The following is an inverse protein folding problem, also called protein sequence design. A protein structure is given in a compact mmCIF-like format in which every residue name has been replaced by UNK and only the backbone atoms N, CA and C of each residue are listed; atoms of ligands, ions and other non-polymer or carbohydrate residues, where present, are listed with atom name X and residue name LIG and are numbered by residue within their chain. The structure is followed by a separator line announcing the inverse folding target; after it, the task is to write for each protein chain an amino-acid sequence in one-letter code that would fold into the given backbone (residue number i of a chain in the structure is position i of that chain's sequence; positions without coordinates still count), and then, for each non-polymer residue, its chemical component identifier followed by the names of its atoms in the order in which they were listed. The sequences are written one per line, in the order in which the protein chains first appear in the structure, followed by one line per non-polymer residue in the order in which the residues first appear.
data_IF_406012387163
#
_entry.id   IF_406012387163
#
_cell.length_a   1.000
_cell.length_b   1.000
_cell.length_c   1.000
_cell.angle_alpha   90.00
_cell.angle_beta   90.00
_cell.angle_gamma   90.00
#
_symmetry.space_group_name_H-M   'P 1'
#
loop_
_entity.id
_entity.type
_entity.pdbx_description
1 polymer ?
#
# COMPACT_ATOMS: atom_id res chain seq x y z
N UNK A 1 70.35 -19.54 4.96
CA UNK A 1 70.40 -20.46 3.74
C UNK A 1 68.70 -20.57 3.43
N UNK A 2 68.01 -19.62 2.61
CA UNK A 2 66.93 -19.42 2.58
C UNK A 2 65.92 -20.47 1.46
N UNK A 3 64.37 -20.70 2.35
CA UNK A 3 63.61 -21.23 1.90
C UNK A 3 63.11 -21.33 0.48
N UNK A 4 62.53 -22.19 0.06
CA UNK A 4 62.12 -22.24 -1.35
C UNK A 4 60.67 -23.29 -1.65
N UNK A 5 59.53 -23.22 -0.15
CA UNK A 5 58.40 -24.02 -0.82
C UNK A 5 57.40 -22.88 -2.52
N UNK A 6 56.95 -23.28 -3.48
CA UNK A 6 56.69 -22.81 -4.59
C UNK A 6 55.00 -22.01 -3.47
N UNK A 7 54.95 -21.04 -3.58
CA UNK A 7 53.83 -20.24 -3.52
C UNK A 7 52.66 -21.00 -4.54
N UNK A 8 51.88 -21.29 -4.75
CA UNK A 8 50.48 -21.78 -4.84
C UNK A 8 49.10 -20.85 -4.52
N UNK A 9 48.93 -19.62 -4.77
CA UNK A 9 47.83 -18.91 -4.55
C UNK A 9 48.04 -17.51 -5.39
N UNK A 10 47.55 -17.72 -6.66
CA UNK A 10 47.28 -16.77 -7.87
C UNK A 10 46.44 -17.25 -8.75
N UNK A 11 45.41 -17.51 -8.42
CA UNK A 11 43.93 -17.70 -8.95
C UNK A 11 43.07 -18.37 -8.66
N UNK A 12 42.19 -17.32 -7.59
CA UNK A 12 41.12 -17.47 -6.92
C UNK A 12 40.13 -16.28 -7.50
N UNK A 13 39.69 -16.54 -8.62
CA UNK A 13 38.49 -15.59 -8.90
C UNK A 13 38.20 -14.11 -8.68
N UNK A 14 38.33 -12.87 -9.71
CA UNK A 14 37.51 -12.26 -9.77
C UNK A 14 36.02 -12.11 -9.88
N UNK A 15 35.48 -13.53 -10.49
CA UNK A 15 34.08 -13.79 -10.33
C UNK A 15 33.88 -13.84 -8.97
N UNK A 16 34.22 -14.44 -7.73
CA UNK A 16 33.65 -15.05 -7.04
C UNK A 16 33.74 -13.81 -5.42
N UNK A 17 34.38 -12.51 -6.52
CA UNK A 17 34.38 -11.32 -5.77
C UNK A 17 32.89 -10.61 -5.67
N UNK A 18 32.53 -10.57 -6.91
CA UNK A 18 31.07 -9.86 -7.19
C UNK A 18 30.14 -10.32 -6.52
N UNK A 19 29.98 -12.26 -6.16
CA UNK A 19 29.16 -12.56 -5.72
C UNK A 19 28.82 -12.50 -4.18
N UNK A 20 30.04 -11.99 -3.60
CA UNK A 20 30.00 -11.04 -2.06
C UNK A 20 30.28 -9.85 -1.81
N UNK A 21 30.42 -8.72 -3.06
CA UNK A 21 29.60 -7.82 -2.87
C UNK A 21 28.47 -7.68 -3.57
N UNK A 22 27.37 -8.42 -2.96
CA UNK A 22 26.02 -8.03 -3.16
C UNK A 22 25.79 -6.37 -2.86
N UNK A 23 25.70 -5.82 -4.66
CA UNK A 23 25.32 -4.30 -4.32
C UNK A 23 23.50 -4.91 -3.57
N UNK A 24 23.57 -4.08 -2.20
CA UNK A 24 22.10 -4.30 -1.37
C UNK A 24 21.63 -2.96 -2.15
N UNK A 25 20.52 -3.30 -2.88
CA UNK A 25 19.31 -2.56 -3.58
C UNK A 25 19.32 -1.49 -2.47
N UNK A 26 19.52 -0.24 -2.48
CA UNK A 26 19.11 0.57 -1.01
C UNK A 26 17.98 0.64 -1.43
N UNK A 27 17.17 0.56 -2.49
CA UNK A 27 15.79 0.43 -2.69
C UNK A 27 14.84 -0.22 -1.67
N UNK A 28 14.58 0.21 -0.73
CA UNK A 28 13.48 -0.27 0.33
C UNK A 28 12.20 -0.41 -0.48
N UNK A 29 11.80 -0.11 -2.00
CA UNK A 29 10.41 0.11 -2.52
C UNK A 29 10.62 -0.82 -3.69
N UNK A 30 9.17 -1.40 -4.34
CA UNK A 30 9.55 -2.42 -5.47
C UNK A 30 7.66 -1.44 -6.09
N UNK A 31 7.75 -1.28 -7.07
CA UNK A 31 6.61 -0.94 -7.91
C UNK A 31 7.02 -2.18 -9.24
N UNK A 32 5.67 -2.45 -9.23
CA UNK A 32 5.39 -3.61 -10.47
C UNK A 32 3.93 -3.23 -11.02
N UNK A 33 4.15 -2.57 -12.04
CA UNK A 33 3.00 -2.06 -12.84
C UNK A 33 3.02 -3.61 -14.17
N UNK A 34 1.58 -4.10 -14.07
CA UNK A 34 1.43 -5.72 -15.08
C UNK A 34 2.13 -5.34 -16.35
N UNK A 35 1.58 -3.58 -16.98
CA UNK A 35 1.75 -3.64 -18.99
C UNK A 35 3.31 -3.22 -18.54
N UNK A 36 3.95 -2.53 -17.77
CA UNK A 36 5.63 -2.23 -17.85
C UNK A 36 6.71 -3.37 -17.81
N UNK A 37 7.54 -3.25 -18.62
CA UNK A 37 8.53 -4.53 -18.50
C UNK A 37 10.05 -3.35 -18.58
N UNK A 38 10.09 -2.68 -18.76
CA UNK A 38 11.35 -1.31 -18.46
C UNK A 38 11.58 -1.52 -16.94
N UNK A 39 12.91 -1.60 -16.92
CA UNK A 39 13.30 -1.40 -14.90
C UNK A 39 12.60 0.10 -14.87
N UNK A 40 12.29 -0.16 -13.29
CA UNK A 40 12.15 1.49 -12.41
C UNK A 40 12.75 1.50 -11.01
N UNK A 41 13.25 2.52 -11.26
CA UNK A 41 13.93 3.09 -9.61
C UNK A 41 13.32 3.80 -9.63
N UNK A 42 12.63 3.90 -8.06
CA UNK A 42 11.34 4.24 -7.00
C UNK A 42 12.67 5.62 -6.37
N UNK A 43 12.15 6.82 -6.80
CA UNK A 43 12.90 8.32 -6.12
C UNK A 43 12.05 8.61 -4.80
N UNK A 44 10.60 8.70 -4.95
CA UNK A 44 10.35 9.18 -3.80
C UNK A 44 8.34 8.43 -3.71
N UNK A 45 8.13 8.38 -2.33
CA UNK A 45 7.16 7.40 -2.07
C UNK A 45 6.37 8.36 -0.83
N UNK A 46 4.73 8.84 -1.08
CA UNK A 46 4.04 9.53 -0.62
C UNK A 46 2.99 8.97 -0.30
N UNK A 47 2.59 8.03 0.88
CA UNK A 47 1.38 7.41 1.05
C UNK A 47 0.73 8.16 2.43
N UNK A 48 -0.82 8.13 1.63
CA UNK A 48 -1.91 8.00 2.91
C UNK A 48 -2.70 7.31 3.09
N UNK A 49 -2.72 7.02 4.53
CA UNK A 49 -3.96 5.35 4.85
C UNK A 49 -4.44 5.85 6.15
N UNK A 50 -5.91 5.99 5.88
CA UNK A 50 -6.82 6.16 7.13
C UNK A 50 -7.84 5.57 7.10
N UNK A 51 -8.50 4.67 8.30
CA UNK A 51 -9.65 4.21 8.35
C UNK A 51 -10.90 5.47 8.09
N UNK A 52 -11.70 4.47 7.01
CA UNK A 52 -12.83 4.78 6.13
C UNK A 52 -12.72 5.79 5.08
N UNK A 53 -11.09 5.75 4.51
CA UNK A 53 -10.75 6.48 3.40
C UNK A 53 -9.78 5.57 2.76
N UNK A 54 -9.99 5.91 0.91
CA UNK A 54 -9.12 4.85 0.39
C UNK A 54 -7.70 5.36 0.52
N UNK A 55 -7.03 4.60 0.62
CA UNK A 55 -5.45 4.75 0.81
C UNK A 55 -4.77 5.38 -0.77
N UNK A 56 -3.78 6.23 -0.46
CA UNK A 56 -3.34 6.68 -1.94
C UNK A 56 -1.94 6.76 -1.80
N UNK A 57 -1.22 6.04 -3.00
CA UNK A 57 0.59 6.45 -2.75
C UNK A 57 0.70 7.00 -4.11
N UNK A 58 1.17 8.07 -3.85
CA UNK A 58 1.84 8.78 -4.78
C UNK A 58 3.83 8.30 -5.11
N UNK A 59 4.06 7.54 -6.19
CA UNK A 59 4.71 6.95 -6.58
C UNK A 59 6.05 8.07 -7.99
N UNK A 60 7.31 8.71 -7.26
CA UNK A 60 7.75 9.22 -7.98
C UNK A 60 9.04 7.82 -9.04
N UNK A 61 9.45 7.92 -9.88
CA UNK A 61 10.35 6.86 -10.55
C UNK A 61 11.01 7.16 -11.97
N UNK A 62 12.40 6.60 -11.99
CA UNK A 62 13.25 6.97 -13.13
C UNK A 62 12.96 6.00 -14.16
N UNK A 63 12.94 5.96 -15.18
CA UNK A 63 12.51 4.86 -16.24
C UNK A 63 13.77 5.22 -17.31
N UNK A 64 14.68 4.21 -17.98
CA UNK A 64 14.64 4.96 -19.26
C UNK A 64 14.25 4.65 -20.36
N UNK A 65 13.50 4.02 -20.24
CA UNK A 65 11.93 5.00 -21.72
C UNK A 65 11.63 5.54 -21.56
N UNK A 66 11.70 7.00 -21.95
CA UNK A 66 11.46 8.49 -22.10
C UNK A 66 9.77 8.46 -22.82
N UNK A 67 8.93 7.10 -23.26
CA UNK A 67 7.99 7.54 -23.99
C UNK A 67 6.77 6.55 -23.37
N UNK A 68 6.77 6.35 -21.97
CA UNK A 68 5.92 5.42 -21.23
C UNK A 68 4.25 6.08 -21.53
N UNK A 69 3.40 5.54 -21.86
CA UNK A 69 2.06 6.22 -23.04
C UNK A 69 1.41 6.26 -21.40
N UNK A 70 0.21 7.26 -21.30
CA UNK A 70 -0.80 7.14 -19.92
C UNK A 70 -1.47 6.12 -20.42
N UNK A 71 -2.15 5.76 -21.77
CA UNK A 71 -3.00 5.16 -22.01
C UNK A 71 -2.80 3.43 -21.43
N UNK A 72 -1.49 3.38 -21.33
CA UNK A 72 -1.13 1.75 -21.67
C UNK A 72 -0.70 1.67 -19.79
N UNK A 73 -0.38 2.62 -18.88
CA UNK A 73 -0.43 2.41 -17.52
C UNK A 73 -1.44 2.54 -16.44
N UNK A 74 -2.53 3.79 -17.07
CA UNK A 74 -3.77 4.20 -16.32
C UNK A 74 -4.55 2.82 -16.66
N UNK A 75 -5.33 2.38 -14.84
CA UNK A 75 -6.49 1.47 -14.36
C UNK A 75 -5.20 0.03 -14.97
N UNK A 76 -4.11 -0.11 -14.72
CA UNK A 76 -3.35 -1.02 -14.94
C UNK A 76 -3.45 -1.69 -12.97
N UNK A 77 -3.84 -3.18 -13.01
CA UNK A 77 -3.18 -3.64 -12.01
C UNK A 77 -1.70 -3.32 -11.73
N UNK A 78 -1.51 -2.60 -10.47
CA UNK A 78 0.07 -2.70 -10.03
C UNK A 78 0.17 -3.16 -8.26
N UNK A 79 1.44 -3.73 -8.11
CA UNK A 79 1.85 -3.97 -6.40
C UNK A 79 2.86 -3.18 -6.24
N UNK A 80 3.06 -2.63 -4.89
CA UNK A 80 3.85 -2.10 -4.43
C UNK A 80 4.46 -2.54 -2.75
N UNK A 81 5.64 -2.77 -2.72
CA UNK A 81 5.77 -3.73 -1.96
C UNK A 81 7.12 -2.91 -0.94
N UNK A 82 6.76 -3.12 -0.10
CA UNK A 82 7.92 -2.37 1.33
C UNK A 82 9.15 -3.52 1.54
N UNK A 83 10.48 -3.21 1.06
CA UNK A 83 11.32 -4.42 1.69
C UNK A 83 12.00 -4.18 2.77
N UNK A 84 12.15 -4.82 3.58
CA UNK A 84 12.54 -4.44 5.25
C UNK A 84 14.29 -4.70 4.66
N UNK A 85 14.93 -4.10 4.93
CA UNK A 85 16.09 -3.62 4.69
C UNK A 85 16.40 -4.80 6.13
N UNK A 86 17.04 -6.36 5.90
CA UNK A 86 17.66 -7.15 6.76
C UNK A 86 19.12 -6.53 7.54
N UNK A 87 18.96 -6.04 8.29
CA UNK A 87 19.88 -5.20 9.12
C UNK A 87 21.12 -6.26 9.57
N UNK A 88 20.26 -7.65 10.07
CA UNK A 88 21.54 -8.32 11.01
C UNK A 88 21.31 -9.77 10.22
N UNK A 89 22.38 -10.18 9.77
CA UNK A 89 22.41 -11.76 9.56
C UNK A 89 21.98 -12.98 10.90
N UNK A 90 22.61 -12.25 11.68
CA UNK A 90 22.77 -12.46 12.97
C UNK A 90 21.12 -12.43 13.49
N UNK A 91 20.12 -11.78 13.40
CA UNK A 91 18.66 -11.66 13.88
C UNK A 91 18.30 -13.24 13.17
N UNK A 92 18.26 -13.31 11.97
CA UNK A 92 17.98 -14.30 11.26
C UNK A 92 18.01 -15.67 11.68
N UNK A 93 19.29 -15.70 12.27
CA UNK A 93 19.59 -17.01 12.80
C UNK A 93 18.87 -17.11 14.53
N UNK A 94 18.89 -15.90 15.00
CA UNK A 94 18.41 -16.14 16.27
C UNK A 94 16.46 -16.38 16.59
N UNK A 95 16.21 -15.27 14.86
CA UNK A 95 14.75 -15.87 14.66
C UNK A 95 14.47 -16.93 14.73
N UNK A 96 15.48 -18.01 13.67
CA UNK A 96 14.68 -19.17 13.89
C UNK A 96 14.60 -20.03 14.93
N UNK A 97 15.85 -19.30 16.26
CA UNK A 97 15.59 -20.18 17.39
C UNK A 97 14.52 -19.35 18.58
N UNK A 98 13.41 -18.19 18.23
CA UNK A 98 12.37 -17.74 18.81
C UNK A 98 11.16 -18.17 18.26
N UNK A 99 10.19 -18.72 18.74
CA UNK A 99 8.76 -18.79 19.17
C UNK A 99 8.47 -17.30 19.03
N UNK A 100 8.87 -16.01 18.76
CA UNK A 100 8.20 -15.05 18.96
C UNK A 100 8.01 -14.35 17.71
N UNK A 101 7.00 -14.36 16.93
CA UNK A 101 6.85 -13.52 15.79
C UNK A 101 7.14 -12.11 15.80
N UNK A 102 8.48 -11.86 15.42
CA UNK A 102 9.09 -10.21 15.66
C UNK A 102 9.03 -10.33 13.79
N UNK A 103 8.00 -10.67 12.99
CA UNK A 103 8.56 -10.52 11.91
C UNK A 103 8.13 -9.13 10.83
N UNK A 104 9.45 -8.56 10.85
CA UNK A 104 9.19 -7.11 9.84
C UNK A 104 8.79 -8.02 8.02
N UNK A 105 7.36 -8.22 8.46
CA UNK A 105 7.03 -8.71 7.27
C UNK A 105 7.05 -7.89 5.78
N UNK A 106 7.26 -7.94 5.06
CA UNK A 106 7.29 -7.42 3.85
C UNK A 106 5.83 -6.78 3.34
N UNK A 107 5.07 -5.73 3.88
CA UNK A 107 4.14 -5.33 3.27
C UNK A 107 3.93 -5.17 1.87
N UNK A 108 2.82 -5.61 1.45
CA UNK A 108 2.70 -5.40 -0.54
C UNK A 108 1.53 -5.08 -0.16
N UNK A 109 1.27 -3.39 -0.72
CA UNK A 109 -0.39 -3.59 -1.49
C UNK A 109 -0.29 -3.66 -2.67
N UNK A 110 -1.48 -3.74 -3.13
CA UNK A 110 -2.18 -4.38 -4.85
C UNK A 110 -3.36 -3.44 -4.69
N UNK A 111 -3.16 -2.47 -6.24
CA UNK A 111 -4.18 -1.69 -6.40
C UNK A 111 -4.34 -1.77 -8.16
N UNK A 112 -4.29 -0.69 -8.85
CA UNK A 112 -4.57 -0.07 -9.68
C UNK A 112 -4.01 1.67 -9.69
N UNK A 113 -3.07 1.79 -11.11
CA UNK A 113 -2.89 2.94 -11.48
C UNK A 113 -3.93 4.17 -11.80
N UNK A 114 -4.28 5.08 -10.82
CA UNK A 114 -5.06 6.28 -10.96
C UNK A 114 -5.34 7.15 -11.75
N UNK A 115 -3.50 7.41 -11.19
CA UNK A 115 -3.15 8.87 -12.30
C UNK A 115 -1.82 8.20 -12.88
N UNK A 116 -1.50 9.34 -13.38
CA UNK A 116 0.29 8.73 -14.53
C UNK A 116 0.59 10.54 -14.99
N UNK A 117 1.63 10.85 -14.92
CA UNK A 117 2.17 11.79 -15.04
C UNK A 117 3.58 11.77 -15.54
N UNK A 118 4.02 12.58 -16.67
CA UNK A 118 5.63 12.72 -16.73
C UNK A 118 5.78 13.99 -16.44
N UNK A 119 7.43 13.81 -15.44
CA UNK A 119 7.55 14.95 -14.62
C UNK A 119 8.36 15.57 -15.65
N UNK A 120 9.73 15.56 -16.07
CA UNK A 120 10.73 15.30 -16.90
C UNK A 120 11.43 14.64 -17.86
N UNK A 121 12.11 14.59 -18.61
CA UNK A 121 12.86 13.58 -19.45
C UNK A 121 14.66 14.08 -19.54
N UNK A 122 15.86 13.87 -19.31
CA UNK A 122 16.73 13.88 -19.55
C UNK A 122 17.23 12.74 -21.17
N UNK A 123 18.61 12.99 -20.97
CA UNK A 123 18.97 12.22 -22.59
C UNK A 123 18.90 10.91 -21.72
N UNK A 124 19.42 9.92 -20.58
CA UNK A 124 19.34 8.92 -20.11
C UNK A 124 18.19 8.87 -19.68
N UNK A 125 17.56 9.19 -18.96
CA UNK A 125 16.30 8.36 -18.09
C UNK A 125 15.49 9.63 -18.32
N UNK A 126 13.92 9.28 -18.04
CA UNK A 126 12.79 10.27 -18.05
C UNK A 126 12.43 9.84 -16.40
N UNK A 127 11.67 10.99 -15.71
CA UNK A 127 11.09 11.08 -14.57
C UNK A 127 9.45 10.62 -14.64
N UNK A 128 8.80 9.76 -13.91
CA UNK A 128 7.18 9.65 -14.12
C UNK A 128 6.84 9.78 -12.95
N UNK A 129 6.03 10.00 -12.48
CA UNK A 129 5.10 9.69 -11.09
C UNK A 129 3.33 8.90 -11.64
N UNK A 130 3.01 8.41 -10.72
CA UNK A 130 2.22 7.09 -10.43
C UNK A 130 1.11 7.66 -9.45
N UNK A 131 -0.18 7.56 -9.34
CA UNK A 131 -1.01 7.28 -8.16
C UNK A 131 -0.97 5.52 -7.83
N UNK A 132 -1.04 4.85 -7.27
CA UNK A 132 -1.30 3.89 -7.01
C UNK A 132 -2.94 3.79 -5.48
N UNK A 133 -4.00 3.31 -5.97
CA UNK A 133 -5.23 3.28 -4.92
C UNK A 133 -6.02 2.05 -5.16
N UNK A 134 -6.58 1.78 -4.38
CA UNK A 134 -7.66 0.78 -4.43
C UNK A 134 -8.36 0.18 -5.35
N UNK A 135 -8.45 -0.74 -5.57
CA UNK A 135 -9.83 -1.11 -6.88
C UNK A 135 -11.16 0.06 -7.04
N UNK A 136 -11.70 -0.12 -5.57
CA UNK A 136 -12.71 0.95 -5.50
C UNK A 136 -12.83 2.15 -5.54
N UNK A 137 -11.26 2.76 -5.82
CA UNK A 137 -11.60 4.20 -5.97
C UNK A 137 -11.97 4.66 -7.47
N UNK A 138 -12.51 3.30 -8.55
CA UNK A 138 -13.01 3.79 -9.84
C UNK A 138 -13.93 4.13 -9.56
N UNK A 139 -14.85 3.96 -8.44
CA UNK A 139 -16.66 4.32 -8.05
C UNK A 139 -16.20 6.05 -7.84
N UNK A 140 -15.16 6.41 -7.69
CA UNK A 140 -15.40 8.13 -7.77
C UNK A 140 -15.74 8.54 -8.79
N UNK A 141 -15.38 7.73 -9.73
CA UNK A 141 -14.81 8.65 -11.29
C UNK A 141 -16.46 8.96 -11.79
N UNK A 142 -17.58 8.34 -11.55
CA UNK A 142 -19.19 8.69 -11.81
C UNK A 142 -19.67 9.54 -10.98
N UNK A 143 -20.99 10.25 -11.38
CA UNK A 143 -21.64 10.78 -10.26
C UNK A 143 -23.29 9.74 -11.03
N UNK A 144 -24.03 9.60 -10.48
CA UNK A 144 -25.12 9.40 -10.39
C UNK A 144 -26.67 9.43 -9.91
N UNK A 145 -27.56 9.40 -10.26
CA UNK A 145 -29.38 9.61 -9.47
C UNK A 145 -29.73 8.20 -9.69
N UNK A 146 -29.59 7.40 -8.50
CA UNK A 146 -30.78 6.29 -8.36
C UNK A 146 -31.67 5.77 -7.11
N UNK A 147 -32.34 4.76 -7.50
CA UNK A 147 -33.23 4.66 -6.43
C UNK A 147 -33.51 3.26 -6.09
N UNK A 148 -33.53 3.19 -4.47
CA UNK A 148 -33.18 1.39 -4.29
C UNK A 148 -34.87 1.73 -3.67
N UNK A 149 -35.40 0.72 -3.42
CA UNK A 149 -36.89 0.61 -2.51
C UNK A 149 -36.40 -1.29 -2.34
N UNK A 150 -37.12 -1.35 -0.70
CA UNK A 150 -36.91 -2.17 0.12
C UNK A 150 -36.04 -3.33 0.34
N UNK A 151 -34.70 -2.13 0.30
CA UNK A 151 -33.46 -2.74 0.35
C UNK A 151 -33.48 -2.22 1.95
N UNK A 152 -32.40 -3.17 2.40
CA UNK A 152 -31.10 -2.34 3.82
C UNK A 152 -29.82 -1.84 3.07
N UNK A 153 -29.45 -1.38 3.92
CA UNK A 153 -28.37 -0.27 3.92
C UNK A 153 -27.10 -1.05 3.05
N UNK A 154 -26.97 -2.42 3.24
CA UNK A 154 -25.80 -3.19 3.34
C UNK A 154 -26.42 -3.84 2.29
N UNK A 155 -27.43 -4.47 1.36
CA UNK A 155 -27.82 -4.81 0.11
C UNK A 155 -27.30 -4.08 -0.81
N UNK A 156 -27.97 -2.52 -0.49
CA UNK A 156 -27.34 -1.45 -1.54
C UNK A 156 -26.18 -1.53 -1.38
N UNK A 157 -25.14 -1.20 -0.77
CA UNK A 157 -23.73 -1.13 -1.29
C UNK A 157 -23.40 -2.15 -1.61
N UNK A 158 -23.77 -4.06 -0.96
CA UNK A 158 -23.01 -4.88 -1.94
C UNK A 158 -23.62 -4.72 -3.14
N UNK A 159 -25.22 -4.38 -3.60
CA UNK A 159 -25.54 -4.01 -5.10
C UNK A 159 -24.68 -3.02 -6.07
N UNK A 160 -24.37 -2.16 -5.35
CA UNK A 160 -23.54 -1.18 -5.72
C UNK A 160 -21.94 -1.86 -6.13
N UNK A 161 -21.66 -2.12 -5.31
CA UNK A 161 -20.27 -3.08 -5.54
C UNK A 161 -20.50 -3.80 -6.73
N UNK A 162 -21.18 -4.73 -6.63
CA UNK A 162 -20.95 -5.77 -7.56
C UNK A 162 -21.41 -5.50 -9.12
N UNK A 163 -22.34 -3.91 -9.10
CA UNK A 163 -22.12 -3.75 -10.71
C UNK A 163 -21.03 -2.92 -11.18
N UNK A 164 -19.62 -2.55 -10.48
CA UNK A 164 -19.01 -2.37 -10.76
C UNK A 164 -17.52 -3.61 -11.01
N UNK A 165 -18.20 -5.32 -10.64
CA UNK A 165 -17.66 -6.19 -10.91
C UNK A 165 -16.29 -6.14 -9.77
N UNK A 166 -16.96 -5.54 -8.39
CA UNK A 166 -16.16 -5.82 -7.43
C UNK A 166 -17.19 -7.47 -6.63
N UNK A 167 -16.33 -8.16 -6.27
CA UNK A 167 -17.21 -9.47 -5.61
C UNK A 167 -15.99 -10.28 -4.39
N UNK A 168 -16.74 -10.83 -3.94
CA UNK A 168 -15.78 -12.33 -2.98
C UNK A 168 -14.85 -11.52 -2.55
N UNK A 169 -13.79 -12.10 -3.36
CA UNK A 169 -12.20 -11.14 -3.02
C UNK A 169 -11.75 -10.22 -2.73
N UNK A 170 -12.83 -8.81 -3.28
CA UNK A 170 -12.52 -7.51 -3.34
C UNK A 170 -13.01 -6.97 -2.11
N UNK A 171 -14.18 -7.53 -1.51
CA UNK A 171 -14.36 -7.00 0.12
C UNK A 171 -15.26 -8.17 0.39
N UNK A 172 -14.68 -7.79 1.97
CA UNK A 172 -15.30 -8.49 3.02
C UNK A 172 -16.41 -8.28 4.08
N UNK A 173 -18.05 -8.45 4.54
CA UNK A 173 -18.27 -8.22 5.13
C UNK A 173 -18.41 -8.86 6.81
N UNK A 174 -17.67 -8.27 7.56
CA UNK A 174 -17.77 -8.81 8.82
C UNK A 174 -18.56 -8.01 9.57
N UNK A 175 -19.63 -7.66 10.10
CA UNK A 175 -20.70 -7.21 10.35
C UNK A 175 -21.42 -8.17 11.26
N UNK A 176 -21.59 -7.75 12.59
CA UNK A 176 -22.38 -8.41 13.87
C UNK A 176 -24.10 -7.58 14.18
N UNK A 177 -24.06 -6.28 13.34
CA UNK A 177 -25.20 -6.25 13.47
C UNK A 177 -26.37 -6.54 12.65
N UNK A 178 -27.49 -6.36 12.85
CA UNK A 178 -28.53 -6.41 11.93
C UNK A 178 -29.55 -5.17 11.41
N UNK A 179 -29.12 -4.98 10.18
CA UNK A 179 -29.59 -3.77 9.62
C UNK A 179 -30.68 -3.72 8.66
N UNK A 180 -31.73 -3.20 8.90
CA UNK A 180 -33.08 -3.35 8.47
C UNK A 180 -33.23 -2.85 7.14
N UNK A 181 -33.97 -3.79 6.99
CA UNK A 181 -35.26 -2.88 5.06
C UNK A 181 -35.64 -1.30 5.44
N UNK A 182 -35.09 -0.76 4.65
CA UNK A 182 -35.33 0.37 4.57
C UNK A 182 -36.43 0.62 3.45
N UNK A 183 -37.80 1.42 3.46
CA UNK A 183 -38.73 1.87 2.01
C UNK A 183 -38.03 2.53 0.73
N UNK A 184 -37.16 3.33 1.44
CA UNK A 184 -36.84 4.14 -0.02
C UNK A 184 -35.14 4.34 0.66
N UNK A 185 -34.25 4.07 -0.62
CA UNK A 185 -32.88 4.56 -0.51
C UNK A 185 -32.41 5.47 -1.49
N UNK A 186 -32.08 6.84 -0.94
CA UNK A 186 -31.69 7.57 -3.01
C UNK A 186 -30.10 7.82 -2.91
N UNK A 187 -29.73 7.73 -3.93
CA UNK A 187 -28.22 8.36 -4.66
C UNK A 187 -28.61 9.60 -5.67
N UNK A 188 -28.31 10.58 -5.10
CA UNK A 188 -28.02 11.94 -5.59
C UNK A 188 -27.28 12.68 -6.07
N UNK A 189 -27.30 12.46 -7.28
CA UNK A 189 -25.90 13.54 -7.66
C UNK A 189 -24.65 13.33 -6.99
N UNK A 190 -24.29 12.34 -6.56
CA UNK A 190 -23.09 12.14 -5.78
C UNK A 190 -22.52 10.70 -6.72
N UNK A 191 -21.12 10.51 -6.69
CA UNK A 191 -20.30 9.39 -6.95
C UNK A 191 -20.87 7.91 -6.15
N UNK A 192 -20.55 7.06 -6.87
CA UNK A 192 -20.64 5.62 -5.84
C UNK A 192 -20.07 5.20 -4.82
N UNK A 193 -18.62 6.11 -4.63
CA UNK A 193 -17.72 5.68 -3.73
C UNK A 193 -18.29 6.66 -2.74
N UNK A 194 -18.76 7.97 -2.87
CA UNK A 194 -19.44 9.02 -1.93
C UNK A 194 -20.59 8.53 -1.33
N UNK A 195 -21.53 7.86 -2.09
CA UNK A 195 -22.60 7.02 -1.91
C UNK A 195 -22.55 5.92 -0.91
N UNK A 196 -21.44 5.05 -1.08
CA UNK A 196 -21.27 3.71 -0.03
C UNK A 196 -20.88 4.26 1.09
N UNK A 197 -19.64 5.65 0.96
CA UNK A 197 -19.34 5.90 2.19
C UNK A 197 -20.16 6.83 3.04
N UNK A 198 -20.99 7.27 2.62
CA UNK A 198 -22.24 8.38 2.99
C UNK A 198 -23.01 7.02 3.72
N UNK A 199 -24.16 5.74 3.39
CA UNK A 199 -24.14 4.85 3.97
C UNK A 199 -23.92 4.26 4.68
N UNK A 200 -22.56 3.69 5.13
CA UNK A 200 -21.40 3.24 5.78
C UNK A 200 -21.96 4.29 7.30
N UNK A 201 -21.75 5.36 7.22
CA UNK A 201 -21.19 6.33 8.21
C UNK A 201 -23.17 6.62 8.73
N UNK A 202 -23.88 6.75 8.37
CA UNK A 202 -24.92 6.99 8.67
C UNK A 202 -25.74 5.63 9.22
N UNK A 203 -25.00 4.67 9.43
CA UNK A 203 -24.94 3.06 9.90
C UNK A 203 -24.02 2.69 11.13
N UNK A 204 -23.32 3.82 11.22
CA UNK A 204 -22.20 2.92 11.92
C UNK A 204 -21.51 2.32 11.14
N UNK A 205 -21.09 1.90 10.31
CA UNK A 205 -20.14 0.77 9.45
C UNK A 205 -19.13 1.65 8.93
N UNK A 206 -17.96 0.99 9.34
CA UNK A 206 -16.71 1.74 8.88
C UNK A 206 -16.05 0.65 7.94
N UNK A 207 -15.05 0.64 7.15
CA UNK A 207 -14.23 0.14 6.39
C UNK A 207 -12.57 0.42 6.53
N UNK A 208 -11.91 -0.78 5.81
CA UNK A 208 -10.26 -0.58 5.47
C UNK A 208 -10.25 -1.37 4.56
N UNK A 209 -8.91 -1.68 4.44
CA UNK A 209 -8.10 -2.14 3.71
C UNK A 209 -6.98 -3.75 4.21
N UNK A 210 -7.61 -4.89 3.61
CA UNK A 210 -6.21 -5.58 4.03
C UNK A 210 -5.68 -6.37 2.45
N UNK A 211 -4.24 -6.46 2.55
CA UNK A 211 -3.77 -7.23 1.40
C UNK A 211 -3.89 -8.63 1.75
N UNK A 212 -4.23 -9.43 0.39
CA UNK A 212 -4.41 -10.93 0.64
C UNK A 212 -2.99 -11.14 0.01
N UNK A 213 -1.88 -12.02 0.63
CA UNK A 213 -0.38 -12.08 0.07
C UNK A 213 -1.09 -13.57 -0.94
N UNK A 214 -2.20 -14.86 -0.24
CA UNK A 214 -2.40 -15.95 -1.79
C UNK A 214 -3.08 -15.74 -2.45
N UNK A 215 -4.12 -14.39 -2.82
CA UNK A 215 -4.29 -14.59 -3.93
C UNK A 215 -3.41 -13.26 -4.61
N UNK A 216 -2.60 -12.58 -4.15
CA UNK A 216 -1.98 -11.48 -4.94
C UNK A 216 -3.25 -10.00 -4.96
N UNK A 217 -4.02 -9.84 -3.89
CA UNK A 217 -5.12 -9.07 -4.21
C UNK A 217 -5.16 -8.04 -2.77
N UNK A 218 -6.24 -7.00 -2.55
CA UNK A 218 -6.71 -6.54 -2.22
C UNK A 218 -8.12 -6.61 -1.59
N UNK A 219 -8.18 -6.87 -0.28
CA UNK A 219 -9.64 -6.88 0.36
C UNK A 219 -9.61 -5.58 1.49
N UNK A 220 -11.28 -4.75 0.74
CA UNK A 220 -11.41 -4.27 1.33
C UNK A 220 -12.89 -4.66 2.79
N UNK A 221 -12.60 -4.71 3.88
CA UNK A 221 -12.79 -5.23 4.94
C UNK A 221 -14.00 -4.28 5.35
N UNK A 222 -15.49 -4.22 5.27
CA UNK A 222 -16.42 -3.77 6.07
C UNK A 222 -16.92 -4.02 7.20
N UNK A 223 -16.94 -3.01 8.21
CA UNK A 223 -17.11 -3.92 9.37
C UNK A 223 -18.09 -2.84 10.39
N UNK A 224 -18.75 -3.19 11.44
CA UNK A 224 -19.29 -2.61 12.66
C UNK A 224 -18.67 -2.77 14.36
N UNK A 225 -18.24 -3.83 14.07
CA UNK A 225 -17.39 -4.23 15.67
C UNK A 225 -15.97 -3.71 15.86
N UNK A 226 -15.73 -4.03 16.93
CA UNK A 226 -13.80 -3.63 17.14
C UNK A 226 -13.16 -4.93 17.20
N UNK A 227 -13.77 -6.24 16.94
CA UNK A 227 -12.90 -7.30 16.79
C UNK A 227 -12.82 -6.98 15.15
N UNK A 228 -12.62 -6.14 14.21
CA UNK A 228 -12.73 -6.64 12.58
C UNK A 228 -11.54 -5.22 12.34
N UNK A 229 -11.19 -4.83 13.89
CA UNK A 229 -9.58 -3.90 13.39
C UNK A 229 -8.25 -4.61 12.69
N UNK A 230 -8.66 -6.09 13.50
CA UNK A 230 -7.53 -7.04 13.18
C UNK A 230 -6.11 -6.99 13.82
N UNK A 231 -5.39 -7.86 13.60
CA UNK A 231 -3.78 -7.55 14.17
C UNK A 231 -3.10 -6.57 13.21
N UNK A 232 -2.98 -5.26 13.49
CA UNK A 232 -2.35 -4.29 12.82
C UNK A 232 -0.72 -4.74 12.68
N UNK A 233 -0.16 -5.08 11.52
CA UNK A 233 0.75 -5.17 11.34
C UNK A 233 1.40 -4.16 11.87
N UNK A 234 3.06 -4.20 12.33
CA UNK A 234 4.00 -3.28 12.30
C UNK A 234 4.78 -3.14 11.54
N UNK A 235 4.65 -2.18 10.84
CA UNK A 235 5.30 -1.42 9.50
C UNK A 235 6.31 -0.67 10.28
N UNK A 236 7.61 -1.19 10.30
CA UNK A 236 9.35 -0.17 10.52
C UNK A 236 9.21 0.75 9.47
N UNK A 237 8.72 2.19 9.88
CA UNK A 237 8.46 2.95 9.43
C UNK A 237 10.42 3.55 9.80
N UNK A 238 11.04 3.94 8.92
CA UNK A 238 12.22 4.55 9.03
C UNK A 238 12.60 6.22 8.74
N UNK A 239 11.89 7.21 9.14
CA UNK A 239 12.31 8.69 9.57
C UNK A 239 13.43 8.88 8.69
N UNK A 240 12.89 9.69 7.45
CA UNK A 240 14.44 10.58 7.09
C UNK A 240 14.47 11.41 7.91
N UNK A 241 15.43 11.61 9.26
CA UNK A 241 15.46 12.28 9.61
C UNK A 241 16.07 14.11 9.24
N UNK A 242 15.45 14.72 9.32
CA UNK A 242 15.77 16.23 8.77
C UNK A 242 16.66 17.23 9.63
N UNK A 243 17.82 15.78 10.17
CA UNK A 243 18.65 16.74 11.36
C UNK A 243 19.67 16.62 10.38
N UNK A 244 19.73 17.91 9.54
CA UNK A 244 21.62 18.77 8.85
C UNK A 244 21.29 19.82 9.25
N UNK A 245 20.26 20.36 9.82
CA UNK A 245 20.35 22.08 10.29
C UNK A 245 19.55 22.01 12.10
N UNK A 246 20.92 22.35 12.56
CA UNK A 246 20.83 22.52 14.00
C UNK A 246 21.77 21.58 14.68
N UNK A 247 22.75 21.74 15.26
CA UNK A 247 23.41 20.74 16.52
C UNK A 247 22.94 21.39 17.69
N UNK A 248 22.28 20.51 18.64
CA UNK A 248 21.98 20.69 20.14
C UNK A 248 20.69 21.00 20.27
N UNK A 249 19.81 20.12 20.06
CA UNK A 249 18.60 19.35 21.34
C UNK A 249 18.54 18.17 21.61
N UNK A 250 18.72 17.88 22.81
CA UNK A 250 18.42 16.49 23.68
C UNK A 250 17.77 15.68 23.08
N UNK A 251 18.54 14.44 23.09
CA UNK A 251 17.59 13.39 22.90
C UNK A 251 16.31 12.88 24.18
N UNK A 252 15.47 13.47 23.66
CA UNK A 252 14.01 12.79 24.60
C UNK A 252 13.60 11.76 22.98
N UNK A 253 13.08 10.44 23.58
CA UNK A 253 12.99 8.96 23.75
C UNK A 253 11.58 9.12 23.35
N UNK A 254 11.01 9.38 22.01
CA UNK A 254 9.76 8.99 21.97
C UNK A 254 9.24 7.95 21.01
N UNK A 255 8.74 7.20 22.12
CA UNK A 255 8.03 5.39 21.24
C UNK A 255 6.90 5.50 20.78
N UNK A 256 6.93 6.31 19.91
CA UNK A 256 5.20 6.34 19.62
C UNK A 256 4.61 5.45 18.81
N UNK A 257 4.01 4.65 19.59
CA UNK A 257 2.83 4.27 19.29
C UNK A 257 1.78 4.72 18.62
N UNK A 258 1.67 4.55 17.34
CA UNK A 258 0.56 5.12 16.18
C UNK A 258 -0.55 5.01 17.06
N UNK A 259 -1.45 5.12 18.41
CA UNK A 259 -2.96 5.58 18.24
C UNK A 259 -3.39 6.02 17.36
N UNK A 260 -3.83 5.18 16.49
CA UNK A 260 -4.91 5.67 15.39
C UNK A 260 -5.95 6.70 16.18
N UNK A 261 -6.30 8.01 16.52
CA UNK A 261 -6.78 8.70 16.83
C UNK A 261 -8.25 8.76 15.96
N UNK A 262 -9.26 8.12 17.03
CA UNK A 262 -10.53 8.38 16.04
C UNK A 262 -10.96 9.80 16.45
N UNK A 263 -10.95 10.79 16.13
CA UNK A 263 -11.78 12.19 16.40
C UNK A 263 -12.60 12.02 16.20
N UNK A 264 -13.77 11.59 16.51
CA UNK A 264 -15.29 12.00 16.36
C UNK A 264 -15.65 13.13 16.28
N UNK A 265 -15.75 13.82 15.55
CA UNK A 265 -16.38 15.64 15.45
C UNK A 265 -17.71 14.77 15.32
N UNK A 266 -18.34 15.06 16.32
CA UNK A 266 -19.96 14.64 16.68
C UNK A 266 -19.97 16.61 16.65
N UNK A 267 -20.62 17.13 15.48
CA UNK A 267 -21.12 18.81 15.81
C UNK A 267 -22.61 18.48 15.82
N UNK A 268 -23.00 18.47 17.02
CA UNK A 268 -24.50 18.85 17.31
C UNK A 268 -24.77 20.83 17.23
N UNK A 269 -25.89 21.02 16.08
CA UNK A 269 -27.03 21.35 16.10
C UNK A 269 -27.65 21.42 14.75
#
# INVERSE_FOLDING_TARGET
MGENLPNFIHHVDEQLINEFTGQVSHNRYTLTINKLSSPISILNVNGEEQLNQLWRYTITFTSTNPALAAHTLLNQPASFSFNPVAQHRLSDAIRSLSDFPIGFDSRKLYGIITEFKQLSINKDEAHYQVVLSPKIARLSLNRSCAIFQNQSVVNVIEQVLRSHGLSGIDYRLALKAHYPVRELITQWQESDLEFIQRLMADVGIWFRFESDAEHDCEVMVISDDEQGYGQLAKVAYHYHSLSKIHPNLEQNEYFTTLKTSASFAFSSC
#
